data_IF_015498344882
#
_entry.id   IF_015498344882
#
_cell.length_a   1.000
_cell.length_b   1.000
_cell.length_c   1.000
_cell.angle_alpha   90.00
_cell.angle_beta   90.00
_cell.angle_gamma   90.00
#
_symmetry.space_group_name_H-M   'P 1'
#
loop_
_entity.id
_entity.type
_entity.pdbx_description
1 polymer ?
#
# COMPACT_ATOMS: atom_id res chain seq x y z
N UNK A 1 -58.93 -0.34 7.40
CA UNK A 1 -58.07 0.97 6.51
C UNK A 1 -57.82 2.17 7.50
N UNK A 2 -56.62 2.29 7.95
CA UNK A 2 -55.85 3.22 8.85
C UNK A 2 -55.90 2.66 10.04
N UNK A 3 -54.52 2.33 10.20
CA UNK A 3 -53.60 2.35 11.43
C UNK A 3 -52.40 3.53 10.70
N UNK A 4 -52.78 4.58 10.70
CA UNK A 4 -51.48 5.32 10.28
C UNK A 4 -51.56 6.28 11.65
N UNK A 5 -50.54 5.47 12.38
CA UNK A 5 -49.46 5.97 13.71
C UNK A 5 -48.32 6.79 13.38
N UNK A 6 -48.84 8.23 12.96
CA UNK A 6 -47.89 9.15 12.53
C UNK A 6 -46.69 8.80 13.94
N UNK A 7 -45.84 8.22 14.13
CA UNK A 7 -44.82 8.09 14.97
C UNK A 7 -43.79 9.81 15.13
N UNK A 8 -44.63 10.41 16.02
CA UNK A 8 -44.34 11.67 16.57
C UNK A 8 -42.76 11.58 17.20
N UNK A 9 -41.97 12.09 15.43
CA UNK A 9 -40.25 12.54 15.57
C UNK A 9 -40.18 13.34 16.36
N UNK A 10 -40.07 13.60 17.37
CA UNK A 10 -39.29 14.22 18.54
C UNK A 10 -37.38 14.28 17.90
N UNK A 11 -37.55 15.17 17.55
CA UNK A 11 -35.96 15.54 17.15
C UNK A 11 -35.23 14.59 16.08
N UNK A 12 -35.88 13.77 14.97
CA UNK A 12 -35.62 13.04 14.19
C UNK A 12 -34.23 13.51 12.91
N UNK A 13 -33.22 13.81 13.59
CA UNK A 13 -32.12 13.04 12.31
C UNK A 13 -32.05 11.47 12.60
N UNK A 14 -32.34 11.00 11.33
CA UNK A 14 -32.59 9.53 11.06
C UNK A 14 -30.93 9.16 11.40
N UNK A 15 -30.98 8.23 12.29
CA UNK A 15 -29.68 7.20 12.89
C UNK A 15 -28.85 7.24 11.40
N UNK A 16 -29.74 6.67 10.22
CA UNK A 16 -29.37 5.90 9.41
C UNK A 16 -28.49 7.42 8.67
N UNK A 17 -29.11 8.67 8.39
CA UNK A 17 -28.56 9.85 8.13
C UNK A 17 -26.77 10.45 8.89
N UNK A 18 -27.13 9.97 10.22
CA UNK A 18 -26.01 10.46 10.95
C UNK A 18 -25.03 9.38 10.66
N UNK A 19 -25.57 8.11 10.53
CA UNK A 19 -23.81 6.77 10.27
C UNK A 19 -23.20 7.11 9.06
N UNK A 20 -24.32 7.63 7.95
CA UNK A 20 -23.60 8.10 6.23
C UNK A 20 -22.73 8.86 6.51
N UNK A 21 -23.46 10.37 7.68
CA UNK A 21 -22.21 11.19 7.32
C UNK A 21 -20.64 11.64 8.32
N UNK A 22 -21.16 10.92 9.26
CA UNK A 22 -19.96 10.52 9.73
C UNK A 22 -19.12 9.35 10.01
N UNK A 23 -19.40 8.53 9.05
CA UNK A 23 -18.42 7.61 8.65
C UNK A 23 -19.31 6.60 7.25
N UNK A 24 -20.12 6.76 6.63
CA UNK A 24 -20.08 5.74 5.23
C UNK A 24 -19.47 6.72 4.34
N UNK A 25 -20.22 7.99 4.37
CA UNK A 25 -19.50 9.29 3.99
C UNK A 25 -17.81 9.51 3.50
N UNK A 26 -17.10 8.80 1.84
CA UNK A 26 -15.89 8.96 1.84
C UNK A 26 -14.69 9.96 2.08
N UNK A 27 -16.14 11.35 2.11
CA UNK A 27 -15.35 12.24 3.08
C UNK A 27 -14.67 12.28 4.60
N UNK A 28 -15.16 10.98 4.96
CA UNK A 28 -15.02 10.92 6.45
C UNK A 28 -14.11 9.71 6.67
N UNK A 29 -13.02 9.26 5.32
CA UNK A 29 -11.98 8.19 5.32
C UNK A 29 -10.58 8.25 6.26
N UNK A 30 -10.60 9.78 6.75
CA UNK A 30 -9.61 10.19 7.76
C UNK A 30 -10.08 9.65 9.56
N UNK A 31 -11.35 10.33 9.36
CA UNK A 31 -11.70 9.84 10.84
C UNK A 31 -11.94 8.38 11.52
N UNK A 32 -11.79 8.01 12.42
CA UNK A 32 -11.91 7.55 13.94
C UNK A 32 -13.07 6.76 13.40
N UNK A 33 -13.33 5.57 13.28
CA UNK A 33 -14.19 4.56 12.89
C UNK A 33 -15.61 4.45 14.02
N UNK A 34 -16.62 5.05 14.15
CA UNK A 34 -17.31 4.83 14.97
C UNK A 34 -17.94 3.73 15.51
N UNK A 35 -17.48 3.18 16.35
CA UNK A 35 -17.58 1.31 16.32
C UNK A 35 -19.07 1.11 17.32
N UNK A 36 -19.33 1.92 17.85
CA UNK A 36 -20.58 2.10 19.09
C UNK A 36 -21.82 1.93 18.40
N UNK A 37 -21.68 3.00 17.23
CA UNK A 37 -22.55 3.33 16.33
C UNK A 37 -22.72 2.40 15.03
N UNK A 38 -22.17 2.00 14.82
CA UNK A 38 -22.16 1.13 14.41
C UNK A 38 -22.73 -0.47 14.50
N UNK A 39 -22.26 -0.28 15.64
CA UNK A 39 -22.91 -1.94 16.80
C UNK A 39 -24.35 -1.72 17.30
N UNK A 40 -24.90 -0.25 17.80
CA UNK A 40 -26.06 -0.05 17.50
C UNK A 40 -27.08 -0.54 16.71
N UNK A 41 -26.40 0.17 15.28
CA UNK A 41 -27.59 0.21 14.61
C UNK A 41 -27.51 -1.46 13.45
N UNK A 42 -26.47 -1.84 13.51
CA UNK A 42 -26.31 -3.39 12.56
C UNK A 42 -25.92 -4.41 13.48
N UNK A 43 -25.96 -4.27 15.10
CA UNK A 43 -25.47 -5.58 15.46
C UNK A 43 -24.00 -5.98 15.64
N UNK A 44 -23.75 -6.81 16.90
CA UNK A 44 -22.74 -7.50 17.08
C UNK A 44 -21.42 -8.01 16.02
N UNK A 45 -22.37 -9.00 14.90
CA UNK A 45 -21.97 -9.31 13.99
C UNK A 45 -21.10 -8.49 13.01
N UNK A 46 -21.85 -7.04 12.52
CA UNK A 46 -21.41 -6.67 11.81
C UNK A 46 -20.40 -5.68 12.37
N UNK A 47 -20.70 -4.89 13.44
CA UNK A 47 -19.44 -4.21 14.67
C UNK A 47 -18.09 -4.93 14.93
N UNK A 48 -18.25 -6.47 14.93
CA UNK A 48 -16.77 -6.49 15.22
C UNK A 48 -16.08 -7.07 13.77
N UNK A 49 -16.62 -7.22 12.63
CA UNK A 49 -16.08 -7.25 11.47
C UNK A 49 -15.30 -5.68 10.85
N UNK A 50 -16.48 -4.92 11.39
CA UNK A 50 -15.67 -3.30 11.34
C UNK A 50 -14.28 -2.99 11.87
N UNK A 51 -14.65 -3.25 13.14
CA UNK A 51 -13.52 -3.37 14.22
C UNK A 51 -12.42 -4.04 13.73
N UNK A 52 -12.02 -4.96 13.26
CA UNK A 52 -11.41 -5.88 13.20
C UNK A 52 -10.74 -5.42 11.71
N UNK A 53 -11.27 -4.94 10.46
CA UNK A 53 -11.21 -3.95 9.61
C UNK A 53 -10.33 -3.12 9.82
N UNK A 54 -10.85 -1.98 10.64
CA UNK A 54 -10.10 -1.06 11.15
C UNK A 54 -8.65 -1.33 12.14
N UNK A 55 -8.67 -2.27 12.87
CA UNK A 55 -7.12 -2.46 13.04
C UNK A 55 -6.34 -2.91 11.82
N UNK A 56 -6.82 -3.87 11.47
CA UNK A 56 -5.95 -4.50 10.35
C UNK A 56 -5.70 -3.18 9.30
N UNK A 57 -6.29 -2.34 9.00
CA UNK A 57 -5.98 -1.02 8.33
C UNK A 57 -4.77 -0.19 9.23
N UNK A 58 -4.82 -0.11 10.24
CA UNK A 58 -3.77 0.51 11.40
C UNK A 58 -2.63 0.02 11.48
N UNK A 59 -2.62 -1.33 11.55
CA UNK A 59 -1.01 -2.17 11.40
C UNK A 59 -0.62 -2.40 10.21
N UNK A 60 -1.03 -2.39 9.16
CA UNK A 60 -1.07 -2.12 7.30
C UNK A 60 -0.72 -0.60 7.50
N UNK A 61 -1.08 0.26 7.40
CA UNK A 61 -0.15 1.75 7.61
C UNK A 61 1.21 2.01 8.07
N UNK A 62 1.09 1.19 9.26
CA UNK A 62 2.78 0.94 10.35
C UNK A 62 3.51 0.50 9.48
N UNK A 63 3.13 -0.89 8.76
CA UNK A 63 4.05 -1.44 7.93
C UNK A 63 4.17 -1.09 6.64
N UNK A 64 3.22 -0.36 5.91
CA UNK A 64 3.33 0.65 5.06
C UNK A 64 4.65 1.63 5.18
N UNK A 65 4.42 2.66 6.28
CA UNK A 65 5.70 3.56 7.13
C UNK A 65 7.13 3.22 7.21
N UNK A 66 7.08 1.75 7.38
CA UNK A 66 8.31 1.24 7.82
C UNK A 66 8.99 0.84 6.15
N UNK A 67 7.87 0.43 5.35
CA UNK A 67 8.30 -0.23 3.68
C UNK A 67 8.61 1.14 3.20
N UNK A 68 8.29 2.00 3.53
CA UNK A 68 8.06 3.20 2.69
C UNK A 68 9.54 4.03 2.78
N UNK A 69 9.89 4.24 4.03
CA UNK A 69 11.11 4.35 5.01
C UNK A 69 12.48 3.62 4.48
N UNK A 70 12.22 2.10 4.11
CA UNK A 70 12.71 1.32 3.51
C UNK A 70 13.60 1.37 2.33
N UNK A 71 12.03 1.78 1.09
CA UNK A 71 12.42 2.02 0.10
C UNK A 71 12.94 3.96 -0.20
N UNK A 72 12.76 4.92 0.38
CA UNK A 72 13.31 5.73 0.46
C UNK A 72 14.95 6.04 0.67
N UNK A 73 15.04 4.82 1.92
CA UNK A 73 16.39 4.85 2.22
C UNK A 73 17.11 4.32 1.18
N UNK A 74 16.56 3.05 0.38
CA UNK A 74 17.60 2.15 -1.18
C UNK A 74 17.44 3.22 -2.09
N UNK A 75 17.13 4.24 -2.31
CA UNK A 75 16.86 5.15 -3.18
C UNK A 75 17.69 6.25 -2.86
N UNK A 76 18.02 6.77 -2.04
CA UNK A 76 19.10 7.45 -1.35
C UNK A 76 20.30 6.69 -1.20
N UNK A 77 20.54 5.31 -1.12
CA UNK A 77 21.50 4.37 -1.15
C UNK A 77 22.17 3.56 -2.62
N UNK A 78 21.04 3.94 -3.54
CA UNK A 78 21.57 3.65 -4.92
C UNK A 78 22.26 3.45 -5.35
N UNK A 79 23.18 4.94 -5.40
CA UNK A 79 24.53 5.02 -6.28
C UNK A 79 25.74 5.08 -5.28
N UNK A 80 25.78 4.22 -3.86
CA UNK A 80 26.91 4.12 -3.35
C UNK A 80 27.06 2.44 -3.33
N UNK A 81 27.13 1.81 -3.33
CA UNK A 81 26.80 0.39 -3.76
C UNK A 81 28.22 0.08 -4.53
N UNK A 82 29.11 -1.33 -3.72
CA UNK A 82 30.05 -1.59 -4.86
C UNK A 82 29.48 -1.80 -5.65
N UNK A 83 29.20 -2.92 -5.85
CA UNK A 83 28.59 -4.07 -7.11
C UNK A 83 27.63 -2.69 -7.86
N UNK A 84 26.79 -1.68 -7.73
CA UNK A 84 26.09 -1.24 -8.62
C UNK A 84 26.97 0.09 -9.73
N UNK A 85 28.13 0.19 -8.83
CA UNK A 85 29.02 1.11 -9.41
C UNK A 85 30.15 0.25 -10.46
N UNK A 86 30.55 -0.90 -9.81
CA UNK A 86 31.48 -2.01 -11.12
C UNK A 86 30.37 -2.42 -12.01
N UNK A 87 28.90 -2.56 -11.77
CA UNK A 87 28.72 -3.19 -13.14
C UNK A 87 28.28 -1.91 -13.98
N UNK A 88 28.23 -0.67 -13.19
CA UNK A 88 27.94 0.88 -14.11
C UNK A 88 29.53 1.16 -14.81
N UNK A 89 30.36 0.72 -14.47
CA UNK A 89 31.46 1.59 -14.92
C UNK A 89 31.87 1.23 -16.70
N UNK A 90 32.03 1.96 -17.22
CA UNK A 90 32.53 1.66 -18.51
C UNK A 90 33.85 0.99 -18.27
N UNK A 91 35.02 0.89 -17.85
CA UNK A 91 35.92 0.37 -17.55
C UNK A 91 35.86 -1.33 -17.05
N UNK A 92 35.20 -1.33 -16.44
CA UNK A 92 34.59 -2.77 -15.57
C UNK A 92 33.74 -3.60 -16.11
N UNK A 93 32.48 -2.98 -15.52
CA UNK A 93 31.21 -4.14 -16.51
C UNK A 93 31.25 -3.53 -17.60
N UNK A 94 31.89 -2.54 -18.47
CA UNK A 94 32.01 -2.77 -19.54
C UNK A 94 32.81 -3.29 -21.09
N UNK A 95 33.73 -4.07 -19.80
CA UNK A 95 34.74 -4.66 -20.42
C UNK A 95 34.42 -6.12 -20.04
N UNK A 96 33.62 -6.77 -19.44
CA UNK A 96 32.78 -7.98 -19.13
C UNK A 96 31.61 -8.71 -20.20
N UNK A 97 31.96 -9.42 -20.86
CA UNK A 97 31.13 -10.07 -22.41
C UNK A 97 30.17 -11.11 -21.60
N UNK A 98 29.06 -10.90 -21.27
CA UNK A 98 28.26 -12.15 -20.84
C UNK A 98 27.71 -12.74 -22.30
N UNK A 99 27.21 -14.53 -21.46
CA UNK A 99 26.67 -15.37 -22.99
C UNK A 99 25.67 -15.14 -22.88
N UNK A 100 25.14 -15.26 -24.44
CA UNK A 100 24.26 -15.33 -24.63
C UNK A 100 23.05 -16.19 -23.72
N UNK A 101 21.61 -16.03 -23.69
CA UNK A 101 20.76 -16.69 -23.01
C UNK A 101 20.16 -17.58 -23.59
N UNK A 102 19.97 -18.15 -25.38
CA UNK A 102 19.63 -18.78 -25.82
C UNK A 102 20.48 -19.85 -26.85
N UNK A 103 20.09 -21.00 -27.30
CA UNK A 103 20.98 -21.40 -28.43
C UNK A 103 21.44 -20.97 -29.73
N UNK A 104 20.16 -20.13 -30.36
CA UNK A 104 20.39 -19.62 -31.57
C UNK A 104 19.53 -18.22 -31.54
N UNK A 105 20.27 -17.60 -32.59
CA UNK A 105 19.75 -16.17 -32.53
C UNK A 105 20.08 -14.87 -31.65
N UNK A 106 21.07 -15.42 -30.90
CA UNK A 106 21.32 -14.64 -29.39
C UNK A 106 22.58 -13.60 -30.00
N UNK A 107 22.83 -12.34 -29.06
CA UNK A 107 23.89 -11.42 -29.40
C UNK A 107 24.38 -11.58 -28.17
N UNK A 108 25.84 -11.80 -28.54
CA UNK A 108 26.33 -11.50 -26.33
C UNK A 108 25.91 -9.65 -26.55
N UNK A 109 26.38 -9.71 -24.71
CA UNK A 109 25.83 -8.44 -24.02
C UNK A 109 26.71 -8.44 -22.96
N UNK A 110 26.84 -6.42 -23.05
CA UNK A 110 27.87 -6.24 -22.22
C UNK A 110 27.30 -6.35 -20.34
N UNK A 111 27.72 -6.48 -19.82
CA UNK A 111 27.38 -6.45 -18.11
C UNK A 111 27.11 -5.16 -18.02
N UNK A 112 27.41 -4.06 -18.40
CA UNK A 112 26.86 -2.23 -18.14
C UNK A 112 25.41 -2.49 -18.81
N UNK A 113 25.12 -3.06 -19.40
CA UNK A 113 23.88 -2.76 -20.25
C UNK A 113 22.66 -3.19 -18.72
N UNK A 114 22.98 -3.58 -18.14
CA UNK A 114 22.12 -4.12 -16.86
C UNK A 114 22.02 -2.82 -15.65
N UNK A 115 23.23 -1.99 -15.86
CA UNK A 115 23.18 -1.14 -14.92
C UNK A 115 22.36 -0.67 -14.46
N UNK A 116 20.84 -0.05 -15.13
CA UNK A 116 19.79 0.22 -14.59
C UNK A 116 18.57 -0.78 -13.52
N UNK A 117 18.76 -1.83 -14.31
CA UNK A 117 18.45 -3.53 -13.05
C UNK A 117 18.76 -3.45 -11.88
N UNK A 118 20.31 -3.31 -12.15
CA UNK A 118 21.22 -3.57 -11.02
C UNK A 118 20.57 -2.70 -9.68
N UNK A 119 21.09 -1.72 -10.03
CA UNK A 119 20.40 -0.23 -9.36
C UNK A 119 19.33 -0.57 -8.82
N UNK A 120 17.78 -1.24 -9.62
CA UNK A 120 16.06 -1.21 -9.18
C UNK A 120 16.61 -2.42 -8.38
N UNK A 121 17.23 -3.37 -8.88
CA UNK A 121 17.62 -4.68 -7.53
C UNK A 121 18.18 -4.47 -6.15
N UNK A 122 19.01 -3.54 -5.70
CA UNK A 122 19.81 -2.84 -5.03
C UNK A 122 18.51 -2.38 -4.51
N UNK A 123 17.72 -1.71 -4.59
CA UNK A 123 16.45 -0.59 -3.90
C UNK A 123 15.45 -1.96 -3.51
N UNK A 124 14.96 -3.30 -4.20
CA UNK A 124 14.02 -4.13 -4.11
C UNK A 124 14.53 -5.00 -2.95
N UNK A 125 15.88 -5.53 -3.15
CA UNK A 125 16.42 -6.60 -2.63
C UNK A 125 17.33 -6.04 -0.96
N UNK A 126 17.22 -4.80 -0.42
CA UNK A 126 18.15 -4.31 0.68
C UNK A 126 17.36 -5.02 2.07
N UNK A 127 17.55 -7.04 1.83
CA UNK A 127 17.77 -7.20 3.01
C UNK A 127 18.48 -8.78 2.94
#
# INVERSE_FOLDING_TARGET
SRFNVKSEEEGSTSERYLLYREWAHPKSFYKMQPLNLIRKYYGEKIGIYFAWLGFYTIMLTLAAVVGLGCFIYGFHTRGTSTWSEEVCNPAIGGQIVMCPQCDRECVYWKLNSTCEATKVSFISFQH
#
